data_IF_028377942431
#
_entry.id   IF_028377942431
#
_cell.length_a   1.000
_cell.length_b   1.000
_cell.length_c   1.000
_cell.angle_alpha   90.00
_cell.angle_beta   90.00
_cell.angle_gamma   90.00
#
_symmetry.space_group_name_H-M   'P 1'
#
loop_
_entity.id
_entity.type
_entity.pdbx_description
1 polymer ?
#
# COMPACT_ATOMS: atom_id res chain seq x y z
N UNK A 1 6.15 -1.46 -9.11
CA UNK A 1 7.39 -0.48 -8.55
C UNK A 1 7.49 -0.54 -7.11
N UNK A 2 8.38 -1.42 -6.09
CA UNK A 2 8.03 -1.95 -5.22
C UNK A 2 8.97 -0.44 -4.99
N UNK A 3 9.37 0.28 -4.49
CA UNK A 3 9.99 1.62 -3.73
C UNK A 3 10.35 0.82 -1.85
N UNK A 4 10.74 -0.06 -1.76
CA UNK A 4 11.59 -0.04 -0.46
C UNK A 4 12.79 0.92 0.12
N UNK A 5 11.82 2.26 0.25
CA UNK A 5 12.98 3.31 0.68
C UNK A 5 12.87 3.13 2.33
N UNK A 6 14.16 3.20 3.22
CA UNK A 6 14.83 2.69 4.63
C UNK A 6 13.84 4.35 5.41
N UNK A 7 12.90 4.15 4.82
CA UNK A 7 11.62 5.50 6.26
C UNK A 7 10.37 5.13 6.03
N UNK A 8 10.11 4.98 7.18
CA UNK A 8 9.11 4.97 7.88
C UNK A 8 8.05 4.59 6.47
N UNK A 9 8.39 2.83 6.18
CA UNK A 9 7.33 2.60 5.28
C UNK A 9 6.26 2.88 4.86
N UNK A 10 6.22 3.76 3.20
CA UNK A 10 4.75 4.15 3.20
C UNK A 10 4.76 3.02 2.33
N UNK A 11 3.56 2.37 2.06
CA UNK A 11 2.80 1.48 0.55
C UNK A 11 2.13 2.83 0.50
N UNK A 12 2.43 2.91 -0.95
CA UNK A 12 1.88 3.83 -2.45
C UNK A 12 1.38 2.61 -3.17
N UNK A 13 0.20 2.94 -3.35
CA UNK A 13 -0.39 2.00 -4.87
C UNK A 13 -1.17 2.98 -5.21
N UNK A 14 -1.54 3.05 -7.08
CA UNK A 14 -2.70 3.14 -7.29
C UNK A 14 -3.31 2.46 -8.25
N UNK A 15 -4.40 2.55 -8.41
CA UNK A 15 -5.46 1.56 -9.08
C UNK A 15 -5.91 2.46 -10.44
N UNK A 16 -6.31 1.81 -11.49
CA UNK A 16 -6.92 2.45 -12.25
C UNK A 16 -7.76 1.57 -13.24
N UNK A 17 -8.70 1.68 -14.06
CA UNK A 17 -9.48 1.10 -14.84
C UNK A 17 -8.90 0.89 -16.17
N UNK A 18 -8.20 1.72 -16.52
CA UNK A 18 -7.79 2.24 -17.39
C UNK A 18 -8.07 3.36 -18.79
N UNK A 19 -9.48 3.62 -18.52
CA UNK A 19 -10.22 4.46 -19.21
C UNK A 19 -10.27 6.38 -18.53
N UNK A 20 -11.36 6.48 -17.30
CA UNK A 20 -11.72 7.09 -16.41
C UNK A 20 -11.09 7.52 -15.11
N UNK A 21 -10.96 6.71 -14.79
CA UNK A 21 -11.23 6.19 -13.19
C UNK A 21 -9.54 6.01 -12.61
N UNK A 22 -8.98 7.03 -11.61
CA UNK A 22 -7.31 6.92 -11.13
C UNK A 22 -8.15 6.90 -9.52
N UNK A 23 -7.08 6.02 -9.10
CA UNK A 23 -7.53 6.42 -7.61
C UNK A 23 -5.96 6.01 -6.89
N UNK A 24 -5.70 7.20 -6.19
CA UNK A 24 -4.09 6.84 -5.70
C UNK A 24 -3.94 6.86 -3.90
N UNK A 25 -3.51 6.23 -3.20
CA UNK A 25 -3.26 5.68 -2.04
C UNK A 25 -2.02 5.65 -1.70
N UNK A 26 -1.94 5.96 0.03
CA UNK A 26 -0.63 5.97 0.48
C UNK A 26 -1.11 5.77 1.63
N UNK A 27 -0.22 4.51 2.24
CA UNK A 27 -0.12 4.49 3.96
C UNK A 27 1.14 5.02 4.66
N UNK A 28 0.72 5.64 5.50
CA UNK A 28 1.96 6.16 6.27
C UNK A 28 1.58 5.04 7.81
N UNK A 29 3.12 4.21 8.09
CA UNK A 29 3.76 4.05 9.52
C UNK A 29 4.24 4.78 10.19
N UNK A 30 3.48 5.29 11.20
CA UNK A 30 4.28 6.18 12.36
C UNK A 30 4.94 5.33 13.15
N UNK A 31 6.04 4.52 12.76
CA UNK A 31 6.83 3.71 13.51
C UNK A 31 8.54 4.16 13.77
N UNK A 32 8.86 4.15 14.59
CA UNK A 32 10.81 3.85 14.63
C UNK A 32 10.94 3.11 13.65
N UNK A 33 11.81 2.96 13.16
CA UNK A 33 12.47 2.33 12.03
C UNK A 33 13.30 0.90 12.81
N UNK A 34 12.62 0.30 12.91
CA UNK A 34 12.83 -0.90 13.42
C UNK A 34 12.49 -2.19 12.39
N UNK A 35 13.44 -2.31 11.38
CA UNK A 35 12.88 -2.89 10.44
C UNK A 35 12.08 -4.60 10.35
N UNK A 36 13.01 -5.02 11.53
CA UNK A 36 12.91 -6.46 12.27
C UNK A 36 11.24 -6.36 12.79
N UNK A 37 10.91 -5.58 13.12
CA UNK A 37 9.46 -6.04 13.78
C UNK A 37 7.91 -5.44 12.98
N UNK A 38 8.73 -4.64 11.80
CA UNK A 38 7.74 -3.85 11.03
C UNK A 38 7.08 -5.19 9.81
N UNK A 39 7.77 -6.06 9.78
CA UNK A 39 7.81 -6.98 8.51
C UNK A 39 6.24 -7.83 8.27
N UNK A 40 5.85 -8.14 9.45
CA UNK A 40 4.69 -8.90 9.45
C UNK A 40 3.41 -8.25 9.35
N UNK A 41 3.39 -6.45 9.71
CA UNK A 41 2.42 -5.56 9.69
C UNK A 41 2.36 -5.06 8.25
N UNK A 42 3.96 -4.67 7.95
CA UNK A 42 3.50 -4.70 6.42
C UNK A 42 3.30 -5.26 5.05
N UNK A 43 3.53 -6.98 5.56
CA UNK A 43 2.44 -7.73 4.85
C UNK A 43 1.31 -8.01 4.68
N UNK A 44 0.86 -8.13 6.31
CA UNK A 44 -0.95 -7.65 6.46
C UNK A 44 -0.92 -6.52 5.80
N UNK A 45 -0.90 -5.42 6.28
CA UNK A 45 -1.31 -4.71 5.17
C UNK A 45 -1.54 -4.38 3.70
N UNK A 46 0.01 -4.44 3.08
CA UNK A 46 0.00 -4.87 1.64
C UNK A 46 -1.35 -6.21 1.17
N UNK A 47 -1.54 -7.41 1.96
CA UNK A 47 -2.29 -8.08 1.54
C UNK A 47 -3.85 -7.33 1.58
N UNK A 48 -3.82 -6.91 2.96
CA UNK A 48 -5.25 -5.78 2.95
C UNK A 48 -5.28 -4.87 1.51
N UNK A 49 -4.28 -4.01 1.24
CA UNK A 49 -4.50 -3.28 0.03
C UNK A 49 -4.49 -4.02 -1.32
N UNK A 50 -4.18 -5.18 -2.08
CA UNK A 50 -4.33 -5.89 -2.47
C UNK A 50 -5.34 -6.54 -2.72
N UNK A 51 -6.32 -6.91 -1.71
CA UNK A 51 -7.79 -7.65 -1.79
C UNK A 51 -8.80 -6.26 -1.74
N UNK A 52 -8.62 -4.88 -1.21
CA UNK A 52 -8.80 -3.74 -1.58
C UNK A 52 -9.60 -3.49 -2.74
N UNK A 53 -7.76 -3.64 -3.63
CA UNK A 53 -8.08 -3.20 -5.02
C UNK A 53 -8.83 -4.46 -6.12
N UNK A 54 -8.45 -5.77 -5.14
CA UNK A 54 -9.62 -6.67 -5.88
C UNK A 54 -10.96 -6.55 -6.09
N UNK A 55 -11.23 -6.00 -5.28
CA UNK A 55 -12.86 -6.08 -4.72
C UNK A 55 -13.41 -4.63 -4.93
N UNK A 56 -12.61 -3.41 -5.66
CA UNK A 56 -13.04 -2.07 -5.92
C UNK A 56 -13.89 -2.39 -7.08
N UNK A 57 -14.89 -1.73 -7.11
CA UNK A 57 -15.82 -1.29 -8.28
C UNK A 57 -16.32 -0.40 -8.60
N UNK A 58 -15.79 0.04 -9.85
CA UNK A 58 -16.06 1.65 -10.38
C UNK A 58 -17.35 1.89 -10.86
N UNK A 59 -18.37 2.57 -10.42
CA UNK A 59 -19.49 2.64 -11.12
C UNK A 59 -19.80 4.26 -11.86
#
# INVERSE_FOLDING_TARGET
>A
YDIKGNSASSIQFYVTDSSEHYLRGALYFRCQPNKDSLAPAIEYFTADVVHLIETLRWK
#
